data_IF_753660849765
#
_entry.id   IF_753660849765
#
_cell.length_a   1.000
_cell.length_b   1.000
_cell.length_c   1.000
_cell.angle_alpha   90.00
_cell.angle_beta   90.00
_cell.angle_gamma   90.00
#
_symmetry.space_group_name_H-M   'P 1'
#
loop_
_entity.id
_entity.type
_entity.pdbx_description
1 polymer ?
#
# COMPACT_ATOMS: atom_id res chain seq x y z
N UNK A 1 8.81 -7.66 19.49
CA UNK A 1 8.27 -6.65 18.64
C UNK A 1 7.18 -6.84 18.29
N UNK A 2 5.91 -6.69 17.96
CA UNK A 2 4.00 -6.67 17.80
C UNK A 2 4.43 -6.70 16.44
N UNK A 3 4.26 -8.07 15.79
CA UNK A 3 3.62 -8.58 14.36
C UNK A 3 2.96 -7.14 13.35
N UNK A 4 3.09 -6.72 12.80
CA UNK A 4 2.14 -5.65 12.06
C UNK A 4 1.67 -6.55 10.67
N UNK A 5 1.93 -7.68 10.29
CA UNK A 5 1.48 -9.33 9.23
C UNK A 5 1.69 -9.82 10.07
N UNK A 6 1.52 -11.27 10.13
CA UNK A 6 1.47 -12.51 10.50
C UNK A 6 0.85 -13.36 9.58
N UNK A 7 1.29 -14.02 8.90
CA UNK A 7 0.45 -15.28 8.05
C UNK A 7 1.18 -16.63 7.90
N UNK A 8 0.55 -17.22 7.85
CA UNK A 8 0.49 -18.88 8.18
C UNK A 8 0.28 -19.95 7.64
N UNK A 9 1.07 -20.03 6.26
CA UNK A 9 0.26 -21.20 5.38
C UNK A 9 -0.86 -20.92 4.48
N UNK A 10 -0.35 -19.41 4.60
CA UNK A 10 -2.18 -19.19 3.79
C UNK A 10 -1.84 -19.44 2.53
N UNK A 11 -2.80 -19.30 1.70
CA UNK A 11 -3.47 -20.05 0.66
C UNK A 11 -4.62 -18.90 0.19
N UNK A 12 -4.85 -18.36 -1.40
CA UNK A 12 -5.79 -17.68 -2.06
C UNK A 12 -5.73 -18.31 -3.48
N UNK A 13 -7.03 -18.56 -3.94
CA UNK A 13 -7.49 -18.63 -5.26
C UNK A 13 -8.28 -17.51 -5.67
N UNK A 14 -8.16 -17.27 -7.29
CA UNK A 14 -8.76 -16.73 -7.72
C UNK A 14 -9.64 -17.03 -9.18
N UNK A 15 -10.87 -17.34 -9.16
CA UNK A 15 -11.92 -17.68 -9.93
C UNK A 15 -11.89 -19.47 -10.34
N UNK A 16 -11.68 -19.96 -9.54
CA UNK A 16 -10.43 -21.37 -8.48
C UNK A 16 -9.45 -22.13 -8.96
N UNK A 17 -8.72 -21.09 -8.97
CA UNK A 17 -7.22 -21.10 -9.52
C UNK A 17 -6.61 -20.67 -7.88
N UNK A 18 -5.16 -21.36 -7.85
CA UNK A 18 -4.93 -21.60 -6.97
C UNK A 18 -3.76 -20.40 -7.74
N UNK A 19 -3.17 -18.86 -6.82
CA UNK A 19 -2.73 -17.75 -6.70
C UNK A 19 -1.60 -17.79 -6.04
N UNK A 20 -2.02 -18.17 -4.21
CA UNK A 20 -0.82 -17.96 -3.76
C UNK A 20 -1.16 -19.36 -2.49
N UNK A 21 0.05 -19.68 -2.36
CA UNK A 21 0.20 -21.46 -1.72
C UNK A 21 1.37 -21.37 -0.73
N UNK A 22 0.65 -21.85 0.22
CA UNK A 22 1.67 -22.14 1.61
C UNK A 22 2.51 -20.69 1.94
N UNK A 23 1.75 -19.59 2.02
CA UNK A 23 2.42 -18.16 2.33
C UNK A 23 2.50 -18.11 4.09
N UNK A 24 4.18 -17.83 4.42
CA UNK A 24 4.51 -17.66 5.24
C UNK A 24 5.21 -16.24 5.18
N UNK A 25 4.39 -15.25 6.20
CA UNK A 25 5.45 -13.77 5.86
C UNK A 25 4.75 -12.97 7.62
N UNK A 26 5.94 -12.80 7.50
CA UNK A 26 5.55 -11.73 9.24
C UNK A 26 6.71 -10.44 8.75
N UNK A 27 6.04 -9.40 8.98
CA UNK A 27 6.38 -8.17 8.79
C UNK A 27 5.96 -7.66 10.92
N UNK A 28 7.37 -6.93 11.15
CA UNK A 28 7.38 -6.12 12.43
C UNK A 28 7.29 -4.75 12.73
N UNK A 29 6.58 -4.11 13.49
CA UNK A 29 6.99 -2.59 13.54
C UNK A 29 8.13 -2.23 13.20
N UNK A 30 7.79 -0.75 12.45
CA UNK A 30 9.09 -0.33 11.97
C UNK A 30 9.77 -0.77 10.32
N UNK A 31 9.17 -2.07 9.92
CA UNK A 31 10.26 -2.96 8.81
C UNK A 31 9.60 -2.72 7.64
N UNK A 32 10.35 -2.72 6.62
CA UNK A 32 10.35 -2.24 5.41
C UNK A 32 10.47 -4.08 4.35
N UNK A 33 9.16 -4.57 4.07
CA UNK A 33 9.57 -5.88 3.67
C UNK A 33 9.28 -5.52 1.44
N UNK A 34 10.37 -6.10 1.08
CA UNK A 34 10.03 -6.28 -0.18
C UNK A 34 9.89 -7.83 -0.95
N UNK A 35 8.90 -7.78 -1.65
CA UNK A 35 8.60 -8.72 -2.66
C UNK A 35 8.98 -8.51 -4.03
N UNK A 36 9.90 -9.25 -4.82
CA UNK A 36 10.28 -9.26 -6.17
C UNK A 36 9.97 -10.58 -6.83
N UNK A 37 9.70 -10.52 -8.39
CA UNK A 37 9.10 -11.93 -8.62
C UNK A 37 8.45 -11.52 -10.27
N UNK A 38 8.60 -12.45 -10.95
CA UNK A 38 8.09 -12.04 -12.20
C UNK A 38 6.59 -11.58 -12.11
N UNK A 39 5.75 -11.15 -13.81
CA UNK A 39 4.21 -11.01 -13.69
C UNK A 39 4.00 -12.24 -13.51
N UNK A 40 2.99 -11.55 -13.02
CA UNK A 40 1.48 -13.19 -13.07
C UNK A 40 2.25 -14.14 -11.25
N UNK A 41 3.34 -13.94 -10.73
CA UNK A 41 3.59 -14.68 -9.80
C UNK A 41 2.83 -14.65 -8.41
N UNK A 42 2.18 -13.53 -8.27
CA UNK A 42 0.83 -13.24 -7.14
C UNK A 42 1.34 -12.48 -5.94
N UNK A 43 2.47 -11.17 -6.67
CA UNK A 43 2.36 -10.28 -5.88
C UNK A 43 1.52 -9.25 -5.94
N UNK A 44 0.49 -8.78 -6.71
CA UNK A 44 -0.67 -7.84 -6.51
C UNK A 44 -1.55 -8.74 -6.03
N UNK A 45 -1.59 -10.36 -5.86
CA UNK A 45 -2.63 -10.99 -4.82
C UNK A 45 -1.94 -10.53 -3.53
N UNK A 46 -1.07 -11.06 -2.99
CA UNK A 46 -0.35 -10.78 -1.87
C UNK A 46 -0.89 -9.49 -1.47
N UNK A 47 -0.23 -8.86 -2.15
CA UNK A 47 -1.03 -7.50 -1.79
C UNK A 47 -2.35 -6.87 -1.13
N UNK A 48 -3.17 -7.42 -2.05
CA UNK A 48 -4.49 -7.52 -2.04
C UNK A 48 -5.32 -8.20 -0.93
N UNK A 49 -4.70 -9.22 -0.54
CA UNK A 49 -4.46 -10.33 0.74
C UNK A 49 -4.35 -9.69 1.96
N UNK A 50 -3.32 -8.95 1.87
CA UNK A 50 -2.95 -7.88 3.36
C UNK A 50 -3.58 -6.84 3.34
N UNK A 51 -4.26 -6.19 1.87
CA UNK A 51 -5.29 -5.12 1.98
C UNK A 51 -6.74 -5.39 2.70
N UNK A 52 -6.56 -7.21 3.26
CA UNK A 52 -7.80 -7.26 3.33
C UNK A 52 -9.11 -7.53 2.28
N UNK A 53 -8.51 -6.88 1.09
CA UNK A 53 -9.46 -6.94 -0.04
C UNK A 53 -9.57 -8.78 -0.82
N UNK A 54 -8.93 -9.34 -0.58
CA UNK A 54 -8.83 -10.88 -1.22
C UNK A 54 -9.23 -11.58 0.28
N UNK A 55 -9.95 -12.31 0.53
CA UNK A 55 -9.88 -13.53 1.35
C UNK A 55 -9.38 -14.42 1.41
N UNK A 56 -8.89 -15.08 2.34
CA UNK A 56 -7.86 -16.57 2.28
C UNK A 56 -8.74 -17.81 2.02
N UNK A 57 -8.31 -18.89 1.56
CA UNK A 57 -9.03 -20.73 1.40
C UNK A 57 -8.76 -21.05 2.17
N UNK A 58 -7.23 -20.74 2.53
CA UNK A 58 -6.64 -21.92 3.88
C UNK A 58 -5.65 -20.93 4.47
N UNK A 59 -4.72 -21.92 5.70
CA UNK A 59 -4.09 -20.99 6.34
C UNK A 59 -4.62 -20.69 7.31
N UNK A 60 -4.06 -19.16 8.30
CA UNK A 60 -4.21 -18.54 9.35
C UNK A 60 -3.24 -17.05 9.08
N UNK A 61 -3.71 -15.88 9.59
CA UNK A 61 -2.76 -14.75 9.71
C UNK A 61 -3.46 -13.37 9.80
N UNK A 62 -3.05 -13.01 10.59
CA UNK A 62 -3.33 -11.46 11.08
C UNK A 62 -2.77 -10.07 10.34
N UNK A 63 -3.69 -9.05 10.05
CA UNK A 63 -3.31 -7.83 10.13
C UNK A 63 -3.43 -6.76 11.16
N UNK A 64 -2.19 -6.08 11.22
CA UNK A 64 -2.75 -5.24 12.66
C UNK A 64 -3.31 -5.32 13.79
N UNK A 65 -2.70 -6.60 14.20
CA UNK A 65 -4.20 -7.55 15.14
C UNK A 65 -4.73 -8.55 14.93
N UNK A 66 -5.95 -8.41 13.75
CA UNK A 66 -7.02 -8.57 13.30
C UNK A 66 -6.74 -9.82 12.42
N UNK A 67 -7.15 -10.80 12.81
CA UNK A 67 -7.39 -11.98 11.91
C UNK A 67 -7.93 -12.16 10.66
N UNK A 68 -7.36 -12.70 9.34
CA UNK A 68 -7.98 -12.41 7.93
C UNK A 68 -8.95 -12.85 7.74
N UNK A 69 -9.76 -13.93 8.29
CA UNK A 69 -10.76 -14.95 8.81
C UNK A 69 -11.65 -14.06 9.64
N UNK A 70 -12.64 -13.10 9.45
CA UNK A 70 -13.73 -12.74 10.38
C UNK A 70 -14.52 -11.41 9.95
N UNK A 71 -15.34 -10.87 10.77
CA UNK A 71 -16.05 -10.24 10.77
C UNK A 71 -15.21 -8.69 10.94
N UNK A 72 -14.35 -8.43 11.61
CA UNK A 72 -13.32 -6.97 12.22
C UNK A 72 -13.02 -6.28 10.72
N UNK A 73 -12.77 -7.20 10.16
CA UNK A 73 -11.62 -6.52 8.87
C UNK A 73 -11.95 -5.17 8.29
N UNK A 74 -13.26 -4.89 8.33
CA UNK A 74 -14.13 -3.61 8.04
C UNK A 74 -12.98 -2.68 8.78
N UNK A 75 -12.70 -2.41 10.07
CA UNK A 75 -11.93 -1.46 11.15
C UNK A 75 -10.41 -1.12 11.04
N UNK A 76 -10.16 -2.54 10.10
CA UNK A 76 -8.67 -2.08 10.31
C UNK A 76 -8.58 -1.35 8.40
N UNK A 77 -9.14 -1.88 7.78
CA UNK A 77 -8.81 -1.25 6.18
C UNK A 77 -8.84 0.23 6.69
N UNK A 78 -8.85 0.98 7.56
CA UNK A 78 -8.90 2.86 7.77
C UNK A 78 -7.35 2.97 8.08
N UNK A 79 -6.72 1.73 8.70
CA UNK A 79 -5.34 1.43 9.10
C UNK A 79 -4.25 1.12 7.74
N UNK A 80 -4.73 1.03 7.18
CA UNK A 80 -3.89 0.68 5.78
C UNK A 80 -4.10 1.37 5.01
N UNK A 81 -2.99 2.18 4.53
CA UNK A 81 -2.87 2.53 2.88
C UNK A 81 -2.35 1.77 1.94
N UNK A 82 -3.21 2.01 0.47
CA UNK A 82 -2.49 1.06 -0.56
C UNK A 82 -2.42 2.36 -1.88
N UNK A 83 -1.08 2.17 -2.07
CA UNK A 83 -0.95 2.32 -3.61
C UNK A 83 -0.64 1.47 -4.55
N UNK A 84 -1.77 1.27 -5.54
CA UNK A 84 -1.99 0.43 -6.49
C UNK A 84 -1.11 0.82 -8.18
N UNK A 85 -1.48 -0.12 -8.83
CA UNK A 85 -0.88 0.33 -10.17
C UNK A 85 -1.24 1.51 -10.67
N UNK A 86 -2.69 1.82 -10.88
CA UNK A 86 -3.40 2.68 -10.87
C UNK A 86 -4.10 3.64 -9.74
N UNK A 87 -3.87 5.21 -9.90
CA UNK A 87 -4.21 6.24 -8.67
C UNK A 87 -5.69 5.96 -8.72
N UNK A 88 -5.87 5.76 -7.00
CA UNK A 88 -7.53 5.41 -6.82
C UNK A 88 -8.04 6.65 -6.54
N UNK A 89 -8.17 7.47 -7.05
CA UNK A 89 -9.12 8.67 -7.15
C UNK A 89 -10.22 8.63 -7.97
N UNK A 90 -11.29 9.61 -7.41
CA UNK A 90 -12.64 9.64 -7.88
C UNK A 90 -12.55 10.42 -8.76
N UNK A 91 -12.84 10.24 -10.21
CA UNK A 91 -12.27 11.04 -11.50
C UNK A 91 -13.30 11.85 -11.66
N UNK A 92 -14.38 12.27 -11.01
CA UNK A 92 -15.54 13.28 -11.44
C UNK A 92 -15.32 14.29 -10.15
N UNK A 93 -14.39 14.30 -9.23
CA UNK A 93 -14.34 14.72 -8.54
C UNK A 93 -12.63 15.84 -8.26
N UNK A 94 -12.34 17.08 -7.56
CA UNK A 94 -11.58 17.72 -7.51
C UNK A 94 -10.52 16.97 -6.89
N UNK A 95 -9.31 17.32 -6.86
CA UNK A 95 -8.11 16.89 -6.11
C UNK A 95 -8.53 17.45 -4.31
N UNK A 96 -8.73 18.53 -4.15
CA UNK A 96 -9.46 18.82 -2.90
C UNK A 96 -10.51 18.02 -2.60
N UNK A 97 -11.59 17.81 -2.96
CA UNK A 97 -12.95 16.88 -2.96
C UNK A 97 -12.29 15.58 -2.86
N UNK A 98 -11.62 14.97 -3.23
CA UNK A 98 -10.53 13.69 -3.34
C UNK A 98 -10.39 13.46 -1.90
N UNK A 99 -9.11 14.37 -1.39
CA UNK A 99 -8.63 14.77 -0.22
C UNK A 99 -9.53 14.42 1.13
N UNK A 100 -10.59 15.82 0.68
CA UNK A 100 -11.91 16.13 1.53
C UNK A 100 -12.47 14.89 2.00
N UNK A 101 -13.26 13.96 1.00
CA UNK A 101 -13.83 13.03 1.43
C UNK A 101 -12.78 12.08 2.28
N UNK A 102 -11.73 11.50 1.96
CA UNK A 102 -11.10 11.07 2.68
C UNK A 102 -11.02 11.43 4.52
N UNK A 103 -10.67 12.54 4.51
CA UNK A 103 -10.72 13.15 5.33
C UNK A 103 -11.88 13.17 6.41
N UNK A 104 -12.84 13.14 6.18
CA UNK A 104 -14.02 13.14 6.66
C UNK A 104 -14.16 11.88 7.20
N UNK A 105 -14.04 10.61 6.23
CA UNK A 105 -14.15 9.39 6.70
C UNK A 105 -13.59 9.36 7.98
N UNK A 106 -12.16 9.73 7.77
CA UNK A 106 -11.06 9.37 8.89
C UNK A 106 -11.33 10.17 10.28
N UNK A 107 -11.98 11.28 10.23
CA UNK A 107 -12.46 11.66 11.32
C UNK A 107 -11.55 13.23 11.33
N UNK A 108 -10.49 13.38 10.14
CA UNK A 108 -9.80 14.24 10.19
C UNK A 108 -10.45 16.17 9.81
N UNK A 109 -9.67 16.98 10.62
CA UNK A 109 -9.81 18.76 10.02
C UNK A 109 -9.67 18.37 8.63
N UNK A 110 -10.71 19.26 8.00
CA UNK A 110 -10.84 19.63 6.61
C UNK A 110 -9.33 20.66 6.38
N UNK A 111 -9.09 21.32 7.48
CA UNK A 111 -7.67 22.49 7.32
C UNK A 111 -6.37 21.60 6.97
N UNK A 112 -6.56 19.97 6.97
CA UNK A 112 -5.49 19.29 7.02
C UNK A 112 -5.26 19.30 4.99
N UNK A 113 -5.92 19.47 4.27
CA UNK A 113 -5.94 19.31 2.86
C UNK A 113 -4.88 19.57 2.32
N UNK A 114 -5.10 21.31 2.88
CA UNK A 114 -4.86 22.00 2.18
C UNK A 114 -3.08 21.82 2.12
N UNK A 115 -2.69 21.59 3.44
CA UNK A 115 -1.49 21.47 3.43
C UNK A 115 -0.86 20.33 2.86
N UNK A 116 -1.55 18.93 2.53
CA UNK A 116 -1.26 17.56 2.24
C UNK A 116 -0.68 18.01 0.71
N UNK A 117 -1.63 18.67 0.49
CA UNK A 117 -1.70 18.88 -1.25
C UNK A 117 -0.14 20.05 -1.71
N UNK A 118 0.24 20.78 -0.82
CA UNK A 118 1.44 21.60 -0.71
C UNK A 118 2.56 20.55 -0.43
N UNK A 119 2.36 20.10 0.11
CA UNK A 119 3.30 19.02 0.88
C UNK A 119 4.06 17.70 -0.66
N UNK A 120 3.10 17.90 -1.21
CA UNK A 120 3.37 17.40 -2.49
C UNK A 120 3.39 18.29 -4.03
N UNK A 121 3.11 19.74 -3.90
CA UNK A 121 3.45 20.29 -4.92
C UNK A 121 1.87 19.98 -5.93
N UNK A 122 1.12 20.40 -5.58
CA UNK A 122 -0.42 20.40 -5.75
C UNK A 122 -1.28 21.70 -5.77
N UNK A 123 -0.75 22.32 -4.35
CA UNK A 123 -1.64 24.00 -3.72
C UNK A 123 -2.35 23.99 -4.88
N UNK A 124 -1.86 24.58 -6.16
CA UNK A 124 -2.21 25.17 -7.20
C UNK A 124 -3.50 24.66 -7.91
N UNK A 125 -2.88 22.99 -8.16
CA UNK A 125 -3.93 22.57 -8.86
C UNK A 125 -5.05 21.36 -7.91
N UNK A 126 -5.76 22.21 -6.92
CA UNK A 126 -6.38 21.21 -5.35
C UNK A 126 -8.02 21.72 -6.46
N UNK A 127 -8.16 22.50 -7.20
CA UNK A 127 -9.44 22.57 -7.43
C UNK A 127 -9.79 21.95 -9.30
N UNK A 128 -8.48 21.22 -9.54
CA UNK A 128 -8.61 20.44 -10.95
C UNK A 128 -9.12 19.12 -10.81
N UNK A 129 -10.26 19.15 -11.24
CA UNK A 129 -10.77 17.27 -11.63
C UNK A 129 -9.65 16.45 -11.43
N UNK A 130 -9.90 15.36 -10.97
CA UNK A 130 -8.89 14.24 -11.26
C UNK A 130 -8.83 13.64 -12.43
N UNK A 131 -9.48 13.59 -13.12
CA UNK A 131 -10.14 12.94 -14.75
C UNK A 131 -9.26 14.14 -15.98
N UNK A 132 -9.05 15.41 -15.32
CA UNK A 132 -8.56 16.24 -15.74
C UNK A 132 -6.65 16.32 -15.75
N UNK A 133 -6.52 15.52 -14.82
CA UNK A 133 -4.93 15.56 -14.35
C UNK A 133 -4.40 14.24 -14.95
N UNK A 134 -2.53 15.03 -15.22
CA UNK A 134 -1.70 13.32 -15.25
C UNK A 134 -1.58 12.68 -14.29
N UNK A 135 -1.56 11.42 -14.74
CA UNK A 135 -1.16 10.42 -14.28
C UNK A 135 -0.09 10.49 -12.84
N UNK A 136 1.30 11.37 -13.10
CA UNK A 136 1.80 12.08 -12.07
C UNK A 136 1.44 12.79 -11.05
N UNK A 137 0.55 13.63 -11.07
CA UNK A 137 -0.35 14.51 -10.52
C UNK A 137 -1.57 13.38 -9.64
N UNK A 138 -2.63 12.72 -10.15
CA UNK A 138 -3.05 11.72 -9.97
C UNK A 138 -2.03 11.38 -8.52
N UNK A 139 -1.20 10.19 -8.85
CA UNK A 139 -0.33 10.07 -8.03
C UNK A 139 0.51 10.08 -6.91
N UNK A 140 0.86 12.12 -7.38
CA UNK A 140 1.31 12.96 -6.02
C UNK A 140 -0.33 13.01 -5.12
N UNK A 141 -1.49 13.16 -5.85
CA UNK A 141 -2.78 13.27 -4.41
C UNK A 141 -3.13 12.04 -4.01
N UNK A 142 -2.96 10.70 -4.32
CA UNK A 142 -2.60 9.83 -3.57
C UNK A 142 -1.51 9.58 -2.28
N UNK A 143 -0.54 10.05 -3.00
CA UNK A 143 0.57 10.09 -2.40
C UNK A 143 -0.29 11.21 -0.63
N UNK A 144 -0.94 12.14 -0.69
CA UNK A 144 -1.18 13.35 -0.04
C UNK A 144 -2.04 13.01 0.70
N UNK A 145 -2.79 12.15 -0.11
CA UNK A 145 -4.19 11.18 1.06
C UNK A 145 -3.59 10.40 2.16
N UNK A 146 -2.53 9.67 1.69
CA UNK A 146 -1.57 9.15 2.62
C UNK A 146 -0.53 9.77 3.65
N UNK A 147 0.02 10.89 3.30
CA UNK A 147 0.30 11.71 4.18
C UNK A 147 -0.91 11.97 5.29
N UNK A 148 -2.09 12.60 4.52
CA UNK A 148 -2.98 12.85 5.66
C UNK A 148 -3.54 11.93 6.46
N UNK A 149 -3.81 10.39 6.21
CA UNK A 149 -4.63 9.40 6.70
C UNK A 149 -3.23 8.74 7.80
N UNK A 150 -1.66 8.91 7.60
CA UNK A 150 -1.17 8.14 8.59
C UNK A 150 -1.41 6.80 8.53
N UNK A 151 -1.20 6.10 7.81
CA UNK A 151 -1.70 4.56 7.74
C UNK A 151 -0.46 3.67 8.96
N UNK A 152 -0.81 2.70 9.52
CA UNK A 152 0.14 1.79 10.32
C UNK A 152 0.61 0.44 9.43
N UNK A 153 0.01 0.13 8.38
CA UNK A 153 0.77 -0.43 7.31
C UNK A 153 0.84 0.32 5.96
N UNK A 154 1.46 0.19 5.24
CA UNK A 154 1.40 1.16 3.98
C UNK A 154 2.44 -0.19 2.96
N UNK A 155 1.23 -0.49 2.00
CA UNK A 155 1.18 -1.41 0.63
C UNK A 155 1.29 -0.88 -0.64
N UNK A 156 2.37 -1.05 -0.83
CA UNK A 156 2.99 -0.22 -2.23
C UNK A 156 3.36 -1.68 -3.83
N UNK A 157 2.09 -1.12 -4.44
CA UNK A 157 2.17 -2.54 -5.28
C UNK A 157 2.74 -2.00 -6.93
N UNK A 158 3.96 -1.37 -7.75
CA UNK A 158 4.83 -0.93 -8.54
C UNK A 158 4.63 0.44 -8.24
N UNK A 159 4.82 1.25 -7.67
CA UNK A 159 4.05 2.18 -6.69
C UNK A 159 4.90 3.08 -7.43
N UNK A 160 6.14 2.88 -7.81
CA UNK A 160 7.28 4.07 -8.75
C UNK A 160 6.96 3.90 -10.12
N UNK A 161 6.25 3.03 -10.12
CA UNK A 161 6.45 2.90 -11.77
C UNK A 161 6.05 3.88 -12.42
N UNK A 162 6.46 4.62 -13.54
CA UNK A 162 6.60 5.76 -14.57
C UNK A 162 6.27 7.08 -13.58
N UNK A 163 7.03 7.22 -12.89
CA UNK A 163 7.13 8.29 -11.99
C UNK A 163 8.94 9.52 -12.03
N UNK A 164 8.37 10.48 -12.26
CA UNK A 164 9.65 11.22 -12.04
C UNK A 164 10.34 10.94 -10.59
N UNK A 165 11.68 11.55 -10.46
CA UNK A 165 12.78 11.85 -9.26
C UNK A 165 11.75 12.30 -8.35
N UNK A 166 11.03 13.40 -8.26
CA UNK A 166 10.15 14.23 -7.35
C UNK A 166 9.15 12.96 -6.58
N UNK A 167 8.21 12.92 -7.48
CA UNK A 167 7.27 12.38 -6.85
C UNK A 167 8.11 10.51 -6.07
N UNK A 168 9.22 9.72 -6.77
CA UNK A 168 9.69 9.04 -6.00
C UNK A 168 10.33 8.98 -4.79
N UNK A 169 10.91 10.43 -4.62
CA UNK A 169 11.54 10.87 -3.34
C UNK A 169 9.94 11.08 -2.32
N UNK A 170 9.23 11.23 -2.41
CA UNK A 170 7.31 11.78 -1.77
C UNK A 170 7.39 9.94 -1.38
N UNK A 171 7.79 8.80 -2.08
CA UNK A 171 7.35 7.99 -1.84
C UNK A 171 8.10 7.07 -0.58
N UNK A 172 9.46 7.65 -0.71
CA UNK A 172 10.53 7.37 0.15
C UNK A 172 10.30 8.30 1.60
N UNK A 173 9.87 9.13 1.79
CA UNK A 173 9.28 10.34 2.80
C UNK A 173 7.94 9.12 3.04
N UNK A 174 7.24 8.73 2.62
CA UNK A 174 5.84 8.27 3.09
C UNK A 174 6.35 6.93 4.15
N UNK A 175 7.43 6.19 3.22
CA UNK A 175 7.74 4.97 3.58
C UNK A 175 8.34 5.34 4.76
N UNK A 176 9.35 6.42 5.09
CA UNK A 176 10.04 6.65 5.91
C UNK A 176 8.88 7.44 7.52
N UNK A 177 8.10 8.01 6.79
CA UNK A 177 6.94 8.68 7.72
C UNK A 177 6.34 7.23 8.59
N UNK A 178 6.19 6.32 7.69
CA UNK A 178 5.76 5.36 8.23
C UNK A 178 6.22 4.75 9.66
N UNK A 179 7.38 4.31 8.79
CA UNK A 179 8.35 3.30 10.11
C UNK A 179 8.50 3.68 10.88
N UNK A 180 8.97 5.46 11.02
CA UNK A 180 9.46 6.30 11.91
C UNK A 180 8.26 6.30 12.75
N UNK A 181 7.27 6.29 13.00
CA UNK A 181 6.10 5.88 13.33
C UNK A 181 5.52 4.49 14.14
N UNK A 182 6.00 3.62 13.94
CA UNK A 182 6.36 2.12 14.04
C UNK A 182 5.27 1.46 13.22
N UNK A 183 4.80 2.01 12.16
CA UNK A 183 4.26 1.02 10.99
C UNK A 183 4.80 -0.03 10.14
N UNK A 184 4.47 -0.64 9.73
CA UNK A 184 5.23 -1.50 8.66
C UNK A 184 4.77 -1.25 7.56
N UNK A 185 5.96 -1.51 6.40
CA UNK A 185 5.44 -1.12 4.80
C UNK A 185 5.65 -2.46 4.08
N UNK A 186 4.91 -3.08 3.40
CA UNK A 186 5.40 -4.10 2.46
C UNK A 186 4.90 -3.67 0.76
N UNK A 187 6.37 -3.78 0.22
CA UNK A 187 6.26 -3.35 -1.29
C UNK A 187 6.79 -4.51 -2.02
N UNK A 188 5.82 -4.66 -3.40
CA UNK A 188 6.11 -5.37 -4.62
C UNK A 188 6.44 -4.48 -5.46
N UNK A 189 7.54 -5.18 -6.37
CA UNK A 189 8.15 -4.26 -7.96
C UNK A 189 8.67 -5.83 -8.67
N UNK A 190 9.12 -5.04 -10.11
CA UNK A 190 9.86 -6.32 -10.55
C UNK A 190 11.40 -5.42 -10.67
N UNK A 191 11.61 -3.99 -10.35
CA UNK A 191 12.77 -3.30 -9.85
C UNK A 191 13.20 -3.60 -8.95
N UNK A 192 14.35 -4.85 -9.12
CA UNK A 192 15.12 -5.13 -7.54
C UNK A 192 15.62 -4.20 -7.17
N UNK A 193 16.76 -3.33 -8.01
CA UNK A 193 17.17 -2.35 -7.50
C UNK A 193 16.58 -1.21 -6.24
N UNK A 194 15.23 -1.06 -6.80
CA UNK A 194 14.81 0.20 -5.61
C UNK A 194 14.03 -0.49 -4.74
N UNK A 195 13.77 -2.31 -4.48
CA UNK A 195 13.67 -2.60 -3.16
C UNK A 195 15.21 -2.93 -2.56
N UNK A 196 16.03 -3.09 -2.59
CA UNK A 196 17.17 -3.60 -2.42
C UNK A 196 17.20 -2.22 -1.54
N UNK A 197 17.16 -1.23 -2.37
CA UNK A 197 17.31 0.27 -1.58
C UNK A 197 16.86 0.62 -0.48
N UNK A 198 15.71 0.22 -0.02
CA UNK A 198 14.17 0.48 0.66
C UNK A 198 13.98 -0.55 1.85
N UNK A 199 13.90 -1.44 1.03
CA UNK A 199 13.80 -2.98 2.25
C UNK A 199 14.58 -3.22 2.91
N UNK A 200 14.28 -3.42 4.18
CA UNK A 200 15.14 -4.01 5.40
C UNK A 200 15.33 -5.51 5.12
N UNK A 201 14.65 -6.27 4.30
CA UNK A 201 14.24 -7.61 3.76
C UNK A 201 13.36 -7.84 2.66
N UNK A 202 14.15 -8.68 1.95
CA UNK A 202 13.79 -8.77 0.52
C UNK A 202 13.77 -10.60 0.31
N UNK A 203 12.08 -10.45 -0.05
CA UNK A 203 11.62 -11.88 -0.88
C UNK A 203 10.97 -12.12 -1.63
N UNK A 204 11.60 -13.38 -2.68
CA UNK A 204 10.97 -13.74 -3.60
C UNK A 204 9.63 -14.23 -3.76
N UNK A 205 8.65 -13.52 -4.62
CA UNK A 205 7.65 -15.05 -5.36
C UNK A 205 7.63 -15.40 -6.78
N UNK A 206 7.69 -16.63 -6.23
CA UNK A 206 7.61 -17.47 -7.58
C UNK A 206 6.54 -18.74 -7.86
N UNK A 207 5.55 -18.95 -8.42
CA UNK A 207 4.45 -19.52 -8.53
C UNK A 207 3.38 -19.81 -7.26
N UNK A 208 3.18 -18.51 -6.91
CA UNK A 208 2.47 -18.14 -5.31
C UNK A 208 3.13 -18.57 -4.33
N UNK A 209 4.44 -18.84 -4.39
CA UNK A 209 5.38 -19.25 -3.11
C UNK A 209 6.14 -18.28 -2.68
N UNK A 210 6.52 -17.79 -1.20
CA UNK A 210 7.12 -16.84 -1.46
C UNK A 210 9.02 -17.48 -0.71
N UNK A 211 10.15 -17.17 -0.81
CA UNK A 211 11.31 -17.86 -0.64
C UNK A 211 12.47 -16.70 -0.64
N UNK A 212 13.47 -17.02 -0.20
CA UNK A 212 14.45 -16.16 0.11
C UNK A 212 14.99 -15.40 -1.44
N UNK A 213 14.93 -13.97 -1.67
CA UNK A 213 15.55 -13.86 -2.92
C UNK A 213 17.56 -13.92 -2.97
N UNK A 214 17.27 -14.25 -3.93
CA UNK A 214 18.34 -14.70 -4.60
C UNK A 214 19.64 -13.64 -5.27
#
# INVERSE_FOLDING_TARGET
MEAIVDLIGVGVSLGGRPVLRDIDLRLASGEVLGVVGPNGSGKTTLIRTLATLTSIDGGHGSVLGVPLAGNQIGEVRRRIGLIGHQPSLIEELTLNENLAHVAKLSGLDHGRVHRALEIVGLEDAGDRRADACSFGMRRRAEIARLLLTKPELLLLDEASSGLDDAANGLIRALIGATTGRGGGVVMVSHDTAMITALAGTVLSIEFGRLGAAR
#
